data_IF_339806770038
#
_entry.id   IF_339806770038
#
_cell.length_a   1.000
_cell.length_b   1.000
_cell.length_c   1.000
_cell.angle_alpha   90.00
_cell.angle_beta   90.00
_cell.angle_gamma   90.00
#
_symmetry.space_group_name_H-M   'P 1'
#
loop_
_entity.id
_entity.type
_entity.pdbx_description
1 polymer ?
#
# COMPACT_ATOMS: atom_id res chain seq x y z
N UNK A 1 -1.61 12.19 18.47
CA UNK A 1 -0.52 11.80 17.70
C UNK A 1 0.40 12.17 16.80
N UNK A 2 1.08 11.40 16.83
CA UNK A 2 2.54 12.09 15.75
C UNK A 2 2.06 11.58 14.73
N UNK A 3 2.66 12.61 13.29
CA UNK A 3 2.05 12.27 12.09
C UNK A 3 2.42 10.87 11.40
N UNK A 4 3.19 10.03 11.94
CA UNK A 4 3.40 8.89 11.50
C UNK A 4 2.63 7.83 11.87
N UNK A 5 2.14 8.21 13.36
CA UNK A 5 0.90 6.97 13.87
C UNK A 5 -0.43 7.22 13.31
N UNK A 6 -0.48 8.71 12.81
CA UNK A 6 -1.53 9.14 12.26
C UNK A 6 -2.01 8.64 10.68
N UNK A 7 -0.62 8.84 9.89
CA UNK A 7 -0.57 7.40 8.49
C UNK A 7 -0.90 6.48 8.70
N UNK A 8 -0.27 5.02 9.68
CA UNK A 8 0.06 4.16 10.35
C UNK A 8 -1.99 3.52 10.42
N UNK A 9 -2.53 4.85 11.23
CA UNK A 9 -3.63 4.32 11.45
C UNK A 9 -4.58 4.59 10.71
N UNK A 10 -4.83 5.79 9.64
CA UNK A 10 -5.18 5.87 8.31
C UNK A 10 -5.51 4.57 7.78
N UNK A 11 -3.85 4.25 7.27
CA UNK A 11 -3.51 3.28 6.56
C UNK A 11 -4.40 1.96 6.59
N UNK A 12 -4.19 1.58 8.19
CA UNK A 12 -5.14 0.43 8.41
C UNK A 12 -6.58 0.38 8.45
N UNK A 13 -7.37 1.55 8.52
CA UNK A 13 -8.28 1.81 7.67
C UNK A 13 -8.78 1.19 6.44
N UNK A 14 -7.93 2.18 5.28
CA UNK A 14 -7.85 1.88 4.01
C UNK A 14 -7.62 0.33 3.65
N UNK A 15 -6.37 -0.01 4.65
CA UNK A 15 -6.15 -1.68 4.50
C UNK A 15 -7.17 -2.54 3.53
N UNK A 16 -8.58 -2.21 4.39
CA UNK A 16 -9.73 -3.61 4.38
C UNK A 16 -9.95 -3.29 2.52
N UNK A 17 -9.98 -2.13 2.13
CA UNK A 17 -10.58 -2.20 0.65
C UNK A 17 -9.13 -2.43 0.02
N UNK A 18 -8.23 -2.35 0.14
CA UNK A 18 -7.02 -2.62 -0.80
C UNK A 18 -6.50 -4.03 -0.58
N UNK A 19 -6.88 -4.82 0.69
CA UNK A 19 -6.11 -5.94 1.17
C UNK A 19 -6.99 -7.22 0.51
N UNK A 20 -8.43 -6.92 0.84
CA UNK A 20 -9.65 -8.27 1.16
C UNK A 20 -9.56 -9.01 -0.33
N UNK A 21 -9.71 -7.91 -1.19
CA UNK A 21 -10.42 -8.16 -3.06
C UNK A 21 -9.00 -8.61 -3.25
N UNK A 22 -7.52 -8.32 -3.55
CA UNK A 22 -6.26 -8.95 -4.03
C UNK A 22 -5.97 -10.77 -3.72
N UNK A 23 -6.24 -10.46 -1.61
CA UNK A 23 -5.79 -11.55 -1.25
C UNK A 23 -6.86 -12.72 -1.54
N UNK A 24 -8.39 -12.37 -1.79
CA UNK A 24 -9.33 -13.18 -1.99
C UNK A 24 -8.95 -14.14 -3.31
N UNK A 25 -8.27 -13.26 -4.09
CA UNK A 25 -8.23 -13.01 -5.76
C UNK A 25 -7.13 -14.48 -5.54
N UNK A 26 -6.23 -14.56 -4.81
CA UNK A 26 -4.91 -15.07 -5.03
C UNK A 26 -5.38 -16.38 -4.14
N UNK A 27 -6.41 -16.58 -2.97
CA UNK A 27 -6.43 -17.85 -2.76
C UNK A 27 -7.23 -18.81 -3.73
N UNK A 28 -8.25 -17.99 -4.91
CA UNK A 28 -8.48 -19.11 -5.59
C UNK A 28 -7.95 -19.99 -6.32
N UNK A 29 -6.24 -20.29 -6.04
CA UNK A 29 -5.37 -20.65 -6.95
C UNK A 29 -5.51 -21.92 -8.17
N UNK A 30 -5.83 -20.34 -8.78
CA UNK A 30 -5.91 -20.85 -10.36
C UNK A 30 -4.50 -20.23 -10.78
N UNK A 31 -3.85 -20.65 -12.21
CA UNK A 31 -3.03 -19.78 -13.05
C UNK A 31 -3.02 -18.03 -13.11
N UNK A 32 -4.23 -18.03 -13.58
CA UNK A 32 -4.87 -16.50 -13.83
C UNK A 32 -4.98 -15.50 -12.72
N UNK A 33 -5.23 -15.99 -11.33
CA UNK A 33 -5.66 -15.53 -10.15
C UNK A 33 -4.70 -14.88 -9.39
N UNK A 34 -3.46 -15.54 -9.82
CA UNK A 34 -2.00 -14.46 -9.24
C UNK A 34 -2.11 -13.02 -10.19
N UNK A 35 -2.51 -13.05 -11.18
CA UNK A 35 -2.16 -12.18 -12.07
C UNK A 35 -3.48 -11.28 -12.04
N UNK A 36 -5.06 -11.56 -11.54
CA UNK A 36 -5.79 -10.91 -10.96
C UNK A 36 -5.87 -9.98 -9.57
N UNK A 37 -5.13 -10.79 -8.65
CA UNK A 37 -4.43 -10.73 -7.43
C UNK A 37 -3.28 -9.14 -7.59
N UNK A 38 -2.57 -9.71 -8.35
CA UNK A 38 -1.37 -8.62 -8.93
C UNK A 38 -1.85 -6.96 -9.17
N UNK A 39 -3.13 -7.30 -10.43
CA UNK A 39 -3.82 -5.84 -11.04
C UNK A 39 -4.55 -5.48 -9.94
N UNK A 40 -5.22 -6.36 -9.02
CA UNK A 40 -6.52 -5.79 -8.52
C UNK A 40 -5.64 -5.07 -7.19
N UNK A 41 -4.89 -5.33 -6.68
CA UNK A 41 -3.86 -4.62 -5.88
C UNK A 41 -3.11 -3.52 -6.40
N UNK A 42 -2.24 -3.50 -7.70
CA UNK A 42 -1.82 -2.26 -8.04
C UNK A 42 -2.82 -0.83 -8.28
N UNK A 43 -4.17 -1.60 -8.57
CA UNK A 43 -5.15 -0.50 -8.63
C UNK A 43 -5.88 -0.11 -7.42
N UNK A 44 -5.95 -0.74 -6.48
CA UNK A 44 -6.58 -0.55 -5.11
C UNK A 44 -5.67 -0.04 -4.46
N UNK A 45 -4.39 -0.46 -4.01
CA UNK A 45 -3.54 0.40 -3.42
C UNK A 45 -3.26 1.85 -4.05
N UNK A 46 -3.33 2.14 -4.96
CA UNK A 46 -3.09 3.24 -5.54
C UNK A 46 -4.49 4.49 -5.71
N UNK A 47 -5.86 3.60 -6.39
CA UNK A 47 -6.80 4.55 -5.92
C UNK A 47 -7.15 4.78 -4.73
N UNK A 48 -7.28 3.71 -3.75
CA UNK A 48 -7.98 3.95 -2.41
C UNK A 48 -7.36 5.09 -1.32
N UNK A 49 -6.23 5.26 -1.57
CA UNK A 49 -5.25 6.22 -0.57
C UNK A 49 -5.90 8.12 -1.97
N UNK A 50 -5.68 7.70 -2.99
CA UNK A 50 -5.65 8.72 -3.81
C UNK A 50 -7.29 9.62 -3.60
N UNK A 51 -8.44 8.56 -3.54
CA UNK A 51 -9.78 8.94 -2.93
C UNK A 51 -9.78 10.04 -1.52
N UNK A 52 -8.65 8.90 -1.00
CA UNK A 52 -8.42 9.55 0.86
C UNK A 52 -8.10 11.10 0.86
N UNK A 53 -6.76 11.15 -0.08
CA UNK A 53 -6.22 12.53 -0.37
C UNK A 53 -7.46 13.82 -0.76
N UNK A 54 -8.20 13.19 -1.93
CA UNK A 54 -9.49 14.32 -1.68
C UNK A 54 -10.03 14.90 -1.07
N UNK A 55 -10.17 14.30 -0.37
CA UNK A 55 -11.38 14.43 0.68
C UNK A 55 -10.55 15.49 1.71
N UNK A 56 -11.71 16.08 2.14
CA UNK A 56 -11.68 17.52 3.03
C UNK A 56 -10.81 17.49 4.22
N UNK A 57 -10.79 15.96 4.62
CA UNK A 57 -10.13 15.78 6.15
C UNK A 57 -9.16 15.12 5.81
N UNK A 58 -8.53 14.80 4.28
CA UNK A 58 -6.90 14.09 4.50
C UNK A 58 -6.62 14.55 5.18
N UNK A 59 -5.85 15.42 5.98
CA UNK A 59 -4.96 16.33 7.09
C UNK A 59 -3.96 15.13 7.84
N UNK A 60 -2.94 14.79 7.61
CA UNK A 60 -2.10 14.07 8.53
C UNK A 60 -1.29 14.69 9.60
N UNK A 61 -1.59 14.57 10.65
CA UNK A 61 -0.81 14.26 12.29
C UNK A 61 -1.65 15.96 12.94
N UNK A 62 -0.88 16.52 13.81
CA UNK A 62 -1.35 17.75 14.40
C UNK A 62 -1.64 18.96 13.29
N UNK A 63 -0.78 19.05 12.47
CA UNK A 63 -0.50 20.41 11.86
C UNK A 63 -1.52 20.01 10.14
N UNK A 64 -2.50 19.12 10.08
CA UNK A 64 -3.20 18.52 9.08
C UNK A 64 -2.51 18.71 7.86
N UNK A 65 -1.05 18.30 7.81
CA UNK A 65 -0.27 18.17 6.52
C UNK A 65 -1.34 17.62 5.65
N UNK A 66 -0.92 18.33 4.73
CA UNK A 66 -2.01 17.13 2.78
C UNK A 66 -0.90 17.08 2.40
N UNK A 67 -0.71 15.65 1.64
CA UNK A 67 -0.04 14.98 0.15
C UNK A 67 -1.14 15.35 -0.91
N UNK A 68 -0.23 15.60 -1.62
CA UNK A 68 -0.12 16.28 -3.48
C UNK A 68 -0.41 14.94 -3.84
N UNK A 69 -1.20 14.68 -4.76
CA UNK A 69 -1.95 13.54 -5.30
C UNK A 69 -0.47 13.33 -6.28
N UNK A 70 0.44 14.10 -6.85
CA UNK A 70 1.64 13.82 -7.94
C UNK A 70 2.30 13.12 -7.02
N UNK A 71 2.79 13.52 -5.45
CA UNK A 71 4.02 13.52 -4.64
C UNK A 71 3.44 11.52 -4.28
N UNK A 72 2.09 11.64 -4.41
CA UNK A 72 1.92 10.36 -3.93
C UNK A 72 2.04 8.97 -4.68
N UNK A 73 1.70 9.65 -5.93
CA UNK A 73 1.78 8.52 -7.11
C UNK A 73 3.00 8.59 -7.28
N UNK A 74 3.91 9.43 -7.00
CA UNK A 74 5.28 9.06 -7.48
C UNK A 74 5.75 8.38 -6.26
N UNK A 75 5.77 8.43 -5.33
CA UNK A 75 6.24 7.46 -4.22
C UNK A 75 5.22 6.22 -4.15
N UNK A 76 4.41 6.21 -4.79
CA UNK A 76 3.73 4.89 -5.13
C UNK A 76 4.34 4.06 -5.89
N UNK A 77 4.86 4.87 -6.90
CA UNK A 77 5.71 3.79 -7.99
C UNK A 77 7.05 3.43 -8.06
N UNK A 78 7.33 4.01 -6.89
CA UNK A 78 8.76 4.32 -6.11
C UNK A 78 8.27 2.67 -5.45
N UNK A 79 7.54 2.72 -4.73
CA UNK A 79 8.18 1.62 -3.58
C UNK A 79 6.87 0.25 -4.51
N UNK A 80 6.47 0.63 -5.42
CA UNK A 80 6.13 -0.97 -6.62
C UNK A 80 7.47 -1.12 -7.56
N UNK A 81 8.07 -0.46 -7.62
CA UNK A 81 9.32 -0.73 -8.35
C UNK A 81 9.93 -1.13 -7.91
N UNK A 82 10.74 -0.85 -6.36
CA UNK A 82 11.47 -1.27 -5.82
C UNK A 82 10.69 -2.85 -4.86
N UNK A 83 9.24 -3.04 -4.98
CA UNK A 83 8.88 -4.69 -5.02
C UNK A 83 9.16 -5.10 -5.94
N UNK A 84 8.84 -4.79 -7.03
CA UNK A 84 9.07 -5.85 -8.30
C UNK A 84 10.74 -5.73 -8.17
N UNK A 85 11.87 -5.10 -8.06
CA UNK A 85 12.50 -5.52 -8.16
C UNK A 85 13.31 -7.11 -7.16
N UNK A 86 12.76 -6.85 -6.20
CA UNK A 86 13.10 -7.24 -4.32
C UNK A 86 12.21 -8.87 -4.99
N UNK A 87 10.87 -8.54 -5.81
CA UNK A 87 10.45 -10.11 -5.89
C UNK A 87 11.10 -10.91 -6.70
N UNK A 88 11.93 -10.33 -8.48
CA UNK A 88 12.48 -10.95 -9.04
C UNK A 88 13.88 -10.95 -9.02
N UNK A 89 14.64 -10.31 -8.01
CA UNK A 89 16.41 -10.61 -7.53
C UNK A 89 16.85 -11.34 -6.56
N UNK A 90 15.44 -11.25 -5.81
CA UNK A 90 16.42 -11.91 -4.41
C UNK A 90 15.34 -13.14 -3.96
N UNK A 91 16.01 -14.56 -3.75
CA UNK A 91 15.82 -15.56 -2.99
C UNK A 91 14.30 -15.63 -2.27
N UNK A 92 13.24 -15.72 -2.55
CA UNK A 92 11.88 -15.94 -1.74
C UNK A 92 11.65 -17.35 -1.78
N UNK A 93 12.15 -18.21 -1.98
CA UNK A 93 11.84 -19.56 -1.55
C UNK A 93 11.05 -20.17 -0.10
N UNK A 94 11.72 -18.79 0.94
CA UNK A 94 11.04 -19.02 2.38
C UNK A 94 9.79 -18.93 2.22
N UNK A 95 9.09 -17.96 1.73
CA UNK A 95 8.09 -17.35 1.60
C UNK A 95 7.01 -18.25 0.73
N UNK A 96 7.24 -19.06 -0.42
CA UNK A 96 6.92 -19.82 -1.20
C UNK A 96 6.85 -21.18 -0.49
N UNK A 97 7.41 -21.65 0.79
CA UNK A 97 7.52 -22.91 1.60
C UNK A 97 6.35 -22.57 2.73
N UNK A 98 6.35 -21.52 2.68
CA UNK A 98 4.86 -21.24 3.65
C UNK A 98 3.66 -21.70 3.58
N UNK A 99 3.25 -22.21 4.45
CA UNK A 99 1.29 -23.00 4.15
C UNK A 99 0.69 -21.38 3.46
N UNK A 100 -0.55 -22.18 3.04
CA UNK A 100 -0.98 -21.12 2.30
C UNK A 100 -1.66 -20.07 2.82
N UNK A 101 -1.91 -19.86 3.95
CA UNK A 101 -2.29 -19.02 5.56
C UNK A 101 -1.21 -18.07 5.74
N UNK A 102 -0.23 -18.74 5.67
CA UNK A 102 1.07 -17.83 6.35
C UNK A 102 1.15 -17.29 5.50
N UNK A 103 1.66 -17.32 3.87
CA UNK A 103 1.51 -16.59 2.89
C UNK A 103 0.97 -15.85 2.92
N UNK A 104 -0.66 -16.11 3.03
CA UNK A 104 -1.88 -15.04 2.45
C UNK A 104 -1.24 -14.12 3.86
N UNK A 105 -1.10 -14.11 4.93
CA UNK A 105 -0.66 -12.99 6.37
C UNK A 105 0.15 -12.33 5.98
N UNK A 106 1.47 -13.09 4.84
CA UNK A 106 2.64 -12.31 4.76
C UNK A 106 2.65 -11.73 3.80
N UNK A 107 1.38 -11.74 2.82
CA UNK A 107 0.90 -10.35 1.67
C UNK A 107 0.35 -9.87 1.93
N UNK A 108 -0.63 -9.52 2.95
CA UNK A 108 -1.57 -8.85 3.79
C UNK A 108 -0.80 -7.94 4.36
N UNK A 109 0.46 -8.23 5.43
CA UNK A 109 1.66 -7.61 6.10
C UNK A 109 2.29 -6.17 4.77
N UNK A 110 2.82 -7.43 3.63
CA UNK A 110 3.92 -6.57 2.76
C UNK A 110 2.41 -5.70 2.09
N UNK A 111 1.38 -5.66 2.13
CA UNK A 111 0.32 -4.71 0.60
C UNK A 111 0.10 -3.59 2.00
N UNK A 112 -0.28 -3.45 2.87
CA UNK A 112 -0.47 -2.89 4.11
C UNK A 112 1.24 -1.81 4.21
N UNK A 113 2.38 -2.24 4.53
CA UNK A 113 3.44 -1.80 4.73
C UNK A 113 3.54 -0.65 3.35
N UNK A 114 3.80 -1.55 2.07
CA UNK A 114 4.04 -0.63 1.18
C UNK A 114 2.97 0.41 0.78
N UNK A 115 1.81 0.71 1.33
CA UNK A 115 0.81 1.79 1.06
C UNK A 115 1.26 3.00 2.00
N UNK A 116 1.54 2.58 3.09
CA UNK A 116 2.37 2.59 4.49
C UNK A 116 3.37 3.66 3.89
N UNK A 117 4.23 3.10 3.22
CA UNK A 117 5.89 3.60 3.05
C UNK A 117 5.36 4.37 2.22
N UNK A 118 4.62 4.27 1.06
CA UNK A 118 4.15 5.21 0.04
C UNK A 118 3.95 6.61 0.74
N UNK A 119 2.86 6.33 1.37
CA UNK A 119 1.90 7.81 2.21
C UNK A 119 3.13 8.48 2.95
N UNK A 120 4.10 7.70 4.04
CA UNK A 120 5.05 8.28 4.68
C UNK A 120 6.50 9.02 3.45
N UNK A 121 6.47 8.23 2.49
CA UNK A 121 7.70 9.35 1.70
C UNK A 121 6.96 10.31 0.83
N UNK A 122 5.67 10.27 0.69
CA UNK A 122 5.19 11.43 0.24
C UNK A 122 4.54 12.54 1.23
N UNK A 123 5.05 12.30 2.18
CA UNK A 123 4.80 13.16 3.00
C UNK A 123 6.52 13.73 3.40
N UNK A 124 7.69 13.20 3.30
CA UNK A 124 8.52 13.47 3.56
C UNK A 124 9.26 14.09 2.24
N UNK A 125 8.99 14.11 0.92
CA UNK A 125 9.11 14.30 -0.23
C UNK A 125 8.25 15.17 -0.88
N UNK A 126 7.01 15.92 -0.26
CA UNK A 126 6.26 17.21 -0.46
C UNK A 126 6.59 18.51 0.08
N UNK A 127 6.81 20.00 -0.76
CA UNK A 127 6.65 20.79 0.14
C UNK A 127 4.92 20.67 0.72
N UNK A 128 4.46 20.28 1.64
CA UNK A 128 3.43 19.88 2.47
C UNK A 128 3.01 21.45 2.47
N UNK A 129 1.75 21.65 1.95
CA UNK A 129 0.91 22.85 2.27
C UNK A 129 0.20 22.70 3.89
N UNK A 130 0.82 23.51 4.66
CA UNK A 130 0.34 23.43 6.21
C UNK A 130 -1.17 24.40 5.77
N UNK A 131 -2.27 24.19 6.30
CA UNK A 131 -3.37 24.56 6.36
C UNK A 131 -3.41 25.68 7.19
#
# INVERSE_FOLDING_TARGET
>A
MSTIQDVVQRTMYMSIFFILIPLGAYTIHTGMSAMVAGVSYGVLSLFIPIFYLCSSESGFGPKARRIPICVYVLAWALVQGGTFLVFNNLDLSWLWNLSTIGRDVVFAIIMYCQVTLSLVLALAGGKNTEV
#
